data_IF_047699492317
#
_entry.id   IF_047699492317
#
_cell.length_a   1.000
_cell.length_b   1.000
_cell.length_c   1.000
_cell.angle_alpha   90.00
_cell.angle_beta   90.00
_cell.angle_gamma   90.00
#
_symmetry.space_group_name_H-M   'P 1'
#
loop_
_entity.id
_entity.type
_entity.pdbx_description
1 polymer ?
#
# COMPACT_ATOMS: atom_id res chain seq x y z
N UNK A 1 8.73 -12.58 -2.98
CA UNK A 1 7.69 -12.04 -2.69
C UNK A 1 8.16 -10.84 -2.31
N UNK A 2 8.05 -9.32 -2.33
CA UNK A 2 8.37 -8.14 -2.27
C UNK A 2 7.20 -7.46 -2.28
N UNK A 3 7.08 -6.22 -1.15
CA UNK A 3 6.47 -5.04 -1.13
C UNK A 3 6.54 -3.97 -2.25
N UNK A 4 5.68 -3.27 -3.17
CA UNK A 4 5.83 -2.90 -4.31
C UNK A 4 6.26 -1.60 -3.77
N UNK A 5 4.79 -1.20 -3.42
CA UNK A 5 4.05 0.32 -3.12
C UNK A 5 2.90 0.24 -2.43
N UNK A 6 2.69 1.44 -1.64
CA UNK A 6 2.28 1.45 -0.09
C UNK A 6 1.15 2.80 -0.89
N UNK A 7 -0.25 2.96 -0.94
CA UNK A 7 -1.02 4.05 -0.78
C UNK A 7 -1.82 4.23 0.89
N UNK A 8 -1.79 5.42 1.56
CA UNK A 8 -2.53 5.89 2.55
C UNK A 8 -3.85 6.31 2.29
N UNK A 9 -4.91 5.89 2.25
CA UNK A 9 -5.82 6.80 1.63
C UNK A 9 -6.32 7.29 2.98
N UNK A 10 -7.11 8.62 2.70
CA UNK A 10 -7.89 9.08 3.80
C UNK A 10 -9.47 8.70 3.97
N UNK A 11 -10.07 8.78 4.98
CA UNK A 11 -11.50 8.61 4.95
C UNK A 11 -12.35 9.21 4.05
N UNK A 12 -11.87 10.28 3.42
CA UNK A 12 -12.79 11.34 2.50
C UNK A 12 -12.25 10.71 0.73
N UNK A 13 -11.61 9.21 0.35
CA UNK A 13 -11.15 8.85 -0.64
C UNK A 13 -9.91 9.78 -0.91
N UNK A 14 -9.57 10.94 -0.34
CA UNK A 14 -8.13 11.43 -0.43
C UNK A 14 -7.28 10.95 0.06
N UNK A 15 -6.06 10.92 -1.16
CA UNK A 15 -4.60 10.24 -0.81
C UNK A 15 -3.60 11.05 -0.13
N UNK A 16 -3.61 10.53 0.99
CA UNK A 16 -2.58 10.75 2.44
C UNK A 16 -1.27 10.73 2.39
N UNK A 17 -0.81 9.61 1.45
CA UNK A 17 0.53 9.08 1.08
C UNK A 17 0.59 8.29 0.07
N UNK A 18 1.05 8.23 -0.88
CA UNK A 18 1.16 7.24 -1.89
C UNK A 18 2.86 6.95 -2.45
N UNK A 19 3.59 5.71 -2.12
CA UNK A 19 4.81 5.49 -2.17
C UNK A 19 5.20 4.09 -3.50
N UNK A 20 6.02 4.05 -3.77
CA UNK A 20 6.52 3.33 -4.73
C UNK A 20 7.95 2.57 -3.73
N UNK A 21 8.14 1.60 -3.81
CA UNK A 21 9.40 0.68 -3.02
C UNK A 21 9.97 0.43 -4.28
N UNK A 22 11.04 0.78 -5.02
CA UNK A 22 12.08 0.24 -5.89
C UNK A 22 13.06 -0.53 -5.73
N UNK A 23 13.28 -1.86 -5.64
CA UNK A 23 14.18 -2.41 -5.99
C UNK A 23 15.43 -2.37 -6.96
N UNK A 24 16.67 -2.16 -6.50
CA UNK A 24 17.76 -1.56 -7.69
C UNK A 24 18.10 -2.48 -8.99
N UNK A 25 17.76 -3.97 -8.35
CA UNK A 25 17.23 -4.86 -9.26
C UNK A 25 16.39 -4.97 -10.52
N UNK A 26 15.19 -3.80 -9.71
CA UNK A 26 14.29 -4.18 -11.05
C UNK A 26 14.68 -2.50 -12.20
N UNK A 27 15.19 -2.23 -11.90
CA UNK A 27 15.93 -0.73 -12.88
C UNK A 27 15.64 -0.83 -14.58
N UNK A 28 15.47 -2.04 -14.64
CA UNK A 28 15.92 -2.51 -16.19
C UNK A 28 14.69 -2.77 -16.84
N UNK A 29 13.37 -2.81 -16.68
CA UNK A 29 12.77 -3.35 -17.86
C UNK A 29 11.08 -2.21 -18.60
N UNK A 30 10.73 -1.85 -17.31
CA UNK A 30 9.42 -1.57 -17.41
C UNK A 30 9.14 0.10 -17.27
N UNK A 31 9.64 1.06 -16.54
CA UNK A 31 9.39 2.07 -16.13
C UNK A 31 9.51 3.32 -17.01
N UNK A 32 10.55 3.29 -18.06
CA UNK A 32 10.69 3.96 -19.12
C UNK A 32 9.63 3.65 -20.55
N UNK A 33 9.41 2.52 -20.54
CA UNK A 33 8.32 2.09 -21.93
C UNK A 33 6.88 2.66 -21.50
N UNK A 34 6.42 2.41 -20.76
CA UNK A 34 4.81 2.86 -20.47
C UNK A 34 4.05 4.27 -20.89
N UNK A 35 4.99 5.01 -20.08
CA UNK A 35 4.96 6.42 -19.77
C UNK A 35 4.81 7.22 -21.46
N UNK A 36 5.94 6.20 -22.39
CA UNK A 36 5.49 6.78 -23.69
C UNK A 36 4.71 6.31 -24.57
N UNK A 37 4.27 5.10 -24.57
CA UNK A 37 3.74 4.66 -25.28
C UNK A 37 2.10 4.69 -24.56
N UNK A 38 1.48 5.06 -23.70
CA UNK A 38 0.01 4.66 -23.12
C UNK A 38 -0.57 6.33 -24.05
N UNK A 39 0.00 7.19 -24.51
CA UNK A 39 -0.26 8.30 -25.14
C UNK A 39 0.46 9.05 -26.01
N UNK A 40 1.62 8.02 -26.18
CA UNK A 40 2.42 8.83 -27.50
C UNK A 40 3.12 10.12 -27.16
N UNK A 41 3.09 10.71 -25.74
CA UNK A 41 3.71 12.41 -25.70
C UNK A 41 4.63 12.15 -25.09
N UNK A 42 5.80 12.63 -25.17
CA UNK A 42 6.90 12.68 -24.36
C UNK A 42 6.70 13.60 -23.32
N UNK A 43 7.23 13.17 -21.72
CA UNK A 43 7.14 13.62 -21.03
C UNK A 43 7.73 15.07 -20.64
N UNK A 44 7.25 15.92 -19.62
CA UNK A 44 7.61 17.21 -19.92
C UNK A 44 8.96 17.67 -19.09
N UNK A 45 10.21 17.75 -19.70
CA UNK A 45 11.60 18.25 -19.12
C UNK A 45 11.77 18.42 -17.78
N UNK A 46 10.99 19.68 -17.51
CA UNK A 46 10.90 20.40 -16.07
C UNK A 46 10.28 19.47 -14.82
N UNK A 47 9.63 18.15 -14.96
CA UNK A 47 8.39 17.95 -13.84
C UNK A 47 9.53 16.69 -12.97
N UNK A 48 9.82 17.03 -12.04
CA UNK A 48 10.33 15.90 -11.24
C UNK A 48 9.68 14.33 -11.23
N UNK A 49 10.34 13.33 -11.32
CA UNK A 49 9.37 12.00 -11.25
C UNK A 49 8.86 12.29 -10.39
N UNK A 50 7.38 11.47 -10.43
CA UNK A 50 6.56 11.03 -9.76
C UNK A 50 6.98 10.37 -8.58
N UNK A 51 6.19 10.07 -7.51
CA UNK A 51 6.42 9.51 -6.13
C UNK A 51 6.40 8.32 -6.35
N UNK A 52 5.69 7.46 -7.86
CA UNK A 52 5.12 6.43 -7.66
C UNK A 52 4.90 6.82 -9.26
N UNK A 53 4.76 5.60 -9.57
CA UNK A 53 4.28 5.05 -11.58
C UNK A 53 3.10 5.36 -11.05
N UNK A 54 2.63 5.39 -12.79
CA UNK A 54 0.94 5.98 -12.99
C UNK A 54 0.59 4.29 -13.47
N UNK A 55 1.12 3.35 -13.97
CA UNK A 55 0.26 2.11 -13.38
C UNK A 55 0.22 1.56 -11.65
N UNK A 56 0.83 1.84 -11.23
CA UNK A 56 0.85 1.29 -9.68
C UNK A 56 0.04 2.59 -8.81
N UNK A 57 -0.20 3.60 -9.49
CA UNK A 57 -1.39 4.60 -8.85
C UNK A 57 -2.66 4.26 -9.46
N UNK A 58 -2.91 3.82 -10.82
CA UNK A 58 -4.03 3.26 -11.26
C UNK A 58 -4.46 1.96 -10.41
N UNK A 59 -3.32 0.67 -10.09
CA UNK A 59 -3.66 -0.55 -9.49
C UNK A 59 -4.20 -0.27 -8.48
N UNK A 60 -3.71 1.06 -7.38
CA UNK A 60 -3.78 1.62 -5.74
C UNK A 60 -5.41 2.17 -5.65
N UNK A 61 -5.54 3.23 -7.13
CA UNK A 61 -6.89 3.34 -6.78
C UNK A 61 -7.74 2.71 -7.15
N UNK A 62 -8.00 1.55 -8.72
CA UNK A 62 -8.68 0.45 -9.04
C UNK A 62 -9.15 -0.48 -7.61
N UNK A 63 -8.21 -0.68 -6.78
CA UNK A 63 -8.59 -1.20 -5.42
C UNK A 63 -9.12 -0.81 -4.40
N UNK A 64 -9.65 0.60 -4.65
CA UNK A 64 -10.18 1.54 -3.58
C UNK A 64 -11.61 1.08 -4.00
N UNK A 65 -11.99 0.71 -5.19
CA UNK A 65 -13.58 0.57 -5.72
C UNK A 65 -13.90 -0.86 -4.37
N UNK A 66 -13.18 -1.81 -4.63
CA UNK A 66 -12.90 -2.76 -3.73
C UNK A 66 -13.32 -2.39 -2.06
N UNK A 67 -12.54 -1.71 -1.62
CA UNK A 67 -12.97 -1.15 -0.46
C UNK A 67 -14.40 -0.32 0.10
N UNK A 68 -14.75 0.12 -0.82
CA UNK A 68 -16.15 1.17 -1.04
C UNK A 68 -17.17 -0.22 -0.62
N UNK A 69 -16.77 -1.46 -1.67
CA UNK A 69 -17.64 -2.26 -1.97
C UNK A 69 -17.72 -3.38 -0.50
N UNK A 70 -16.48 -3.16 -0.11
CA UNK A 70 -16.67 -3.70 1.38
C UNK A 70 -17.05 -2.99 2.60
N UNK A 71 -16.80 -1.48 2.62
CA UNK A 71 -17.51 -0.90 3.14
C UNK A 71 -18.70 0.09 3.57
N UNK A 72 -19.73 -0.49 2.79
CA UNK A 72 -21.32 -0.21 2.31
C UNK A 72 -22.57 -0.81 3.67
N UNK A 73 -23.37 -0.20 3.34
CA UNK A 73 -24.17 -0.98 4.42
C UNK A 73 -24.15 -2.50 4.42
N UNK A 74 -25.44 -3.24 5.04
CA UNK A 74 -25.23 -4.58 5.15
C UNK A 74 -25.39 -5.67 3.95
N UNK A 75 -24.29 -6.30 3.07
CA UNK A 75 -23.84 -7.38 3.69
C UNK A 75 -22.21 -6.57 4.39
N UNK A 76 -22.02 -5.45 3.75
CA UNK A 76 -21.04 -4.40 3.76
C UNK A 76 -20.16 -4.80 5.21
N UNK A 77 -18.92 -4.79 5.60
CA UNK A 77 -17.93 -5.47 6.60
C UNK A 77 -17.94 -6.65 6.98
N UNK A 78 -18.63 -7.56 5.96
CA UNK A 78 -18.40 -8.94 5.99
C UNK A 78 -17.38 -9.35 6.06
N UNK A 79 -16.30 -8.87 5.71
CA UNK A 79 -14.76 -9.32 5.84
C UNK A 79 -14.18 -9.00 7.05
N UNK A 80 -15.03 -8.40 7.85
CA UNK A 80 -14.45 -8.84 9.77
C UNK A 80 -14.81 -10.20 10.18
N UNK A 81 -13.83 -10.72 10.52
CA UNK A 81 -13.79 -11.64 11.29
C UNK A 81 -14.71 -11.40 12.71
N UNK A 82 -16.32 -11.89 12.88
CA UNK A 82 -16.94 -12.07 14.10
C UNK A 82 -15.62 -12.84 15.65
N UNK A 83 -15.74 -11.76 16.34
CA UNK A 83 -14.97 -11.55 17.22
C UNK A 83 -13.82 -11.13 17.21
N UNK A 84 -12.89 -10.76 16.02
CA UNK A 84 -11.54 -10.16 15.73
C UNK A 84 -11.80 -8.78 16.73
N UNK A 85 -10.32 -8.44 17.56
CA UNK A 85 -10.40 -7.79 18.39
C UNK A 85 -8.68 -7.21 17.94
N UNK A 86 -8.45 -5.91 18.03
CA UNK A 86 -7.36 -5.08 18.18
C UNK A 86 -6.98 -5.06 16.63
N UNK A 87 -5.68 -5.50 16.13
CA UNK A 87 -5.32 -5.56 14.83
C UNK A 87 -5.60 -6.00 13.82
N UNK A 88 -6.43 -7.37 14.22
CA UNK A 88 -6.81 -8.09 13.59
C UNK A 88 -8.24 -8.43 12.99
N UNK A 89 -8.89 -7.44 13.60
CA UNK A 89 -10.31 -6.66 13.14
C UNK A 89 -9.97 -5.70 12.44
N UNK A 90 -9.23 -5.34 11.50
CA UNK A 90 -8.27 -4.20 10.73
C UNK A 90 -7.65 -4.81 9.62
N UNK A 91 -7.54 -5.65 9.24
CA UNK A 91 -6.94 -6.59 8.63
C UNK A 91 -8.51 -7.13 7.14
N UNK A 92 -8.24 -6.23 6.06
CA UNK A 92 -9.46 -6.56 4.93
C UNK A 92 -8.95 -7.83 4.49
N UNK A 93 -7.51 -8.21 3.83
CA UNK A 93 -7.38 -9.45 3.06
C UNK A 93 -6.82 -8.96 1.72
N UNK A 94 -6.99 -9.80 0.73
CA UNK A 94 -6.53 -9.72 -0.49
C UNK A 94 -7.80 -8.83 -1.01
N UNK A 95 -7.53 -8.13 -1.78
CA UNK A 95 -8.68 -7.01 -2.08
C UNK A 95 -9.01 -7.36 -4.12
N UNK A 96 -7.73 -7.46 -4.80
CA UNK A 96 -7.64 -7.63 -6.02
C UNK A 96 -6.16 -8.47 -6.60
N UNK A 97 -5.91 -9.58 -7.08
CA UNK A 97 -4.88 -10.01 -7.78
C UNK A 97 -4.70 -9.14 -9.26
N UNK A 98 -3.89 -8.72 -9.88
CA UNK A 98 -3.52 -8.01 -10.75
C UNK A 98 -2.04 -8.34 -11.54
N UNK A 99 -2.23 -9.23 -12.08
CA UNK A 99 -0.90 -9.60 -13.18
C UNK A 99 -0.18 -11.15 -11.97
N UNK A 100 1.12 -10.33 -12.27
CA UNK A 100 2.06 -10.70 -11.31
C UNK A 100 1.48 -10.36 -9.52
N UNK A 101 0.79 -9.31 -9.27
CA UNK A 101 1.16 -8.67 -7.96
C UNK A 101 -0.25 -8.95 -7.57
N UNK A 102 -0.57 -8.80 -5.93
CA UNK A 102 -1.33 -9.21 -5.16
C UNK A 102 -1.79 -7.45 -4.50
N UNK A 103 -2.27 -7.22 -4.30
CA UNK A 103 -3.09 -6.34 -3.41
C UNK A 103 -3.35 -6.28 -2.38
N UNK A 104 -3.75 -6.25 -1.04
CA UNK A 104 -4.03 -6.17 0.32
C UNK A 104 -4.41 -5.12 0.96
N UNK A 105 -5.41 -5.27 1.47
CA UNK A 105 -6.14 -3.97 2.42
C UNK A 105 -6.18 -4.17 3.95
N UNK A 106 -6.05 -3.23 4.29
CA UNK A 106 -5.86 -2.98 6.19
C UNK A 106 -6.66 -1.58 6.15
N UNK A 107 -7.76 -1.74 7.03
CA UNK A 107 -8.71 -0.51 7.16
C UNK A 107 -8.85 -0.83 8.69
N UNK A 108 -9.01 1.20 9.37
CA UNK A 108 -8.75 1.28 10.55
C UNK A 108 -9.86 1.08 10.97
N UNK A 109 -10.36 1.51 12.37
CA UNK A 109 -11.57 2.19 12.80
C UNK A 109 -11.89 3.64 12.56
N UNK A 110 -10.98 4.55 12.30
CA UNK A 110 -11.08 5.31 12.19
C UNK A 110 -11.34 5.81 10.22
N UNK A 111 -11.24 4.73 9.46
CA UNK A 111 -11.58 4.50 8.46
C UNK A 111 -10.50 5.10 7.37
N UNK A 112 -9.69 5.14 8.18
CA UNK A 112 -8.07 5.47 7.16
C UNK A 112 -8.06 3.80 6.69
N UNK A 113 -7.84 4.12 5.16
CA UNK A 113 -7.40 2.88 4.07
C UNK A 113 -5.57 2.61 3.94
N UNK A 114 -5.84 1.61 4.05
CA UNK A 114 -4.16 1.08 3.39
C UNK A 114 -3.71 -0.09 2.31
N UNK A 115 -3.69 0.25 1.46
CA UNK A 115 -3.21 -0.83 0.14
C UNK A 115 -2.10 -0.66 0.02
N UNK A 116 -1.97 -2.20 0.19
CA UNK A 116 -0.60 -2.50 -0.44
C UNK A 116 -0.45 -3.54 -1.14
N UNK A 117 0.75 -3.15 -2.12
CA UNK A 117 0.62 -3.96 -3.76
C UNK A 117 1.90 -4.57 -2.97
N UNK A 118 1.83 -6.19 -3.74
CA UNK A 118 3.03 -7.56 -3.13
C UNK A 118 3.16 -7.83 -4.51
N UNK A 119 4.56 -8.48 -4.74
CA UNK A 119 4.86 -9.39 -5.80
C UNK A 119 4.48 -10.70 -5.54
N UNK A 120 3.52 -11.48 -6.52
CA UNK A 120 2.92 -12.24 -6.49
C UNK A 120 4.33 -13.82 -6.63
N UNK A 121 5.18 -14.19 -5.54
CA UNK A 121 6.38 -15.28 -5.57
C UNK A 121 5.05 -16.44 -5.28
N UNK A 122 4.58 -17.82 -5.66
CA UNK A 122 4.51 -18.60 -4.79
C UNK A 122 5.73 -19.28 -3.95
N UNK A 123 4.89 -19.10 -2.66
CA UNK A 123 6.19 -19.22 -1.62
C UNK A 123 5.81 -20.39 -1.58
N UNK A 124 6.50 -21.48 -0.91
CA UNK A 124 6.79 -22.74 -0.28
C UNK A 124 5.84 -23.12 0.72
N UNK A 125 4.82 -24.56 0.88
CA UNK A 125 3.90 -24.14 1.80
C UNK A 125 4.30 -24.27 3.23
N UNK A 126 5.54 -24.29 3.86
CA UNK A 126 6.54 -24.35 5.25
C UNK A 126 6.52 -23.37 5.78
N UNK A 127 5.97 -21.93 5.44
CA UNK A 127 6.48 -20.50 5.68
C UNK A 127 4.98 -20.02 6.28
N UNK A 128 5.03 -19.24 7.64
CA UNK A 128 4.03 -18.54 8.49
C UNK A 128 2.96 -17.78 6.90
N UNK A 129 1.37 -17.64 7.24
CA UNK A 129 0.57 -17.49 6.48
C UNK A 129 1.44 -16.30 5.61
N UNK A 130 1.39 -15.95 4.04
CA UNK A 130 1.61 -14.88 3.77
C UNK A 130 0.77 -13.25 4.14
N UNK A 131 -0.29 -13.87 4.93
CA UNK A 131 -1.90 -12.47 5.07
C UNK A 131 -0.88 -12.52 6.87
N UNK A 132 -0.56 -13.48 7.56
CA UNK A 132 0.15 -13.13 8.65
C UNK A 132 1.25 -12.20 8.57
N UNK A 133 2.47 -12.43 7.70
CA UNK A 133 3.29 -11.37 7.42
C UNK A 133 3.35 -9.92 7.19
N UNK A 134 2.28 -10.18 6.20
CA UNK A 134 1.68 -8.70 5.64
C UNK A 134 0.81 -7.65 6.66
N UNK A 135 0.09 -8.30 7.43
CA UNK A 135 -0.62 -8.32 8.74
C UNK A 135 0.44 -7.56 9.86
N UNK A 136 1.26 -8.10 9.64
CA UNK A 136 2.08 -7.36 11.08
C UNK A 136 2.90 -6.34 10.24
N UNK A 137 3.40 -6.69 9.11
CA UNK A 137 3.72 -4.78 8.46
C UNK A 137 2.90 -4.44 8.49
N UNK A 138 1.82 -4.14 7.90
CA UNK A 138 0.52 -3.46 7.94
C UNK A 138 0.34 -2.67 9.45
N UNK A 139 0.17 -3.34 10.39
CA UNK A 139 0.30 -3.22 11.95
C UNK A 139 1.77 -2.48 12.25
N UNK A 140 2.82 -2.28 11.21
CA UNK A 140 4.06 -1.48 11.72
C UNK A 140 3.90 -0.04 11.10
N UNK A 141 2.93 -0.13 9.98
CA UNK A 141 3.02 1.17 9.15
C UNK A 141 1.98 1.79 9.75
N UNK A 142 0.81 0.95 10.29
CA UNK A 142 -0.75 2.05 10.78
C UNK A 142 -0.02 2.52 12.23
N UNK A 143 1.07 2.13 13.02
CA UNK A 143 1.91 2.32 13.93
C UNK A 143 2.24 3.65 13.39
N UNK A 144 3.22 3.98 12.66
CA UNK A 144 4.38 5.06 12.48
C UNK A 144 2.91 6.31 11.52
N UNK A 145 2.35 6.07 10.88
CA UNK A 145 0.75 6.64 10.71
C UNK A 145 0.72 7.18 11.76
N UNK A 146 0.18 6.53 13.14
CA UNK A 146 -0.60 7.34 14.39
C UNK A 146 0.61 8.26 14.58
N UNK A 147 1.77 7.72 14.30
CA UNK A 147 2.98 8.62 15.28
C UNK A 147 2.95 9.70 14.31
N UNK A 148 2.92 9.92 13.22
CA UNK A 148 3.19 10.77 12.48
C UNK A 148 1.64 11.54 12.54
N UNK A 149 0.37 11.46 12.99
CA UNK A 149 -0.98 11.81 13.16
C UNK A 149 -0.51 12.40 14.31
N UNK A 150 -0.33 12.33 15.64
CA UNK A 150 0.06 12.61 16.65
C UNK A 150 0.93 14.15 16.49
N UNK A 151 1.61 14.07 16.04
CA UNK A 151 2.04 15.23 15.43
C UNK A 151 1.72 16.42 15.86
N UNK A 152 1.69 17.47 16.77
CA UNK A 152 0.48 18.57 16.60
C UNK A 152 0.78 19.63 15.66
N UNK A 153 1.65 19.85 14.81
CA UNK A 153 2.48 20.41 13.61
C UNK A 153 2.03 19.90 12.45
N UNK A 154 1.45 18.37 12.41
CA UNK A 154 0.86 17.98 10.71
C UNK A 154 -0.35 18.46 11.02
N UNK A 155 -0.92 19.01 9.53
CA UNK A 155 -2.23 19.24 9.40
C UNK A 155 -2.82 17.90 9.15
N UNK A 156 -3.94 17.84 10.06
CA UNK A 156 -4.76 16.92 9.56
C UNK A 156 -5.79 16.35 8.17
N UNK A 157 -5.84 15.54 7.74
CA UNK A 157 -5.93 15.60 6.22
C UNK A 157 -5.33 15.61 5.13
N UNK A 158 -4.57 16.73 5.18
CA UNK A 158 -3.04 16.73 3.92
C UNK A 158 -2.46 15.40 4.15
N UNK A 159 -1.80 15.45 2.60
CA UNK A 159 -0.48 14.93 2.16
C UNK A 159 0.05 14.71 3.41
N UNK A 160 0.89 13.76 3.90
CA UNK A 160 2.02 13.36 4.60
C UNK A 160 3.78 13.94 4.07
N UNK A 161 4.02 14.52 4.10
CA UNK A 161 5.09 15.26 3.48
C UNK A 161 6.30 15.10 4.16
N UNK A 162 6.31 14.09 5.63
CA UNK A 162 7.78 13.99 6.86
C UNK A 162 8.92 13.08 6.31
N UNK A 163 9.60 13.71 5.84
CA UNK A 163 10.66 12.79 5.79
C UNK A 163 11.48 11.55 6.35
N UNK A 164 10.90 12.00 7.89
CA UNK A 164 11.26 11.40 9.05
C UNK A 164 10.22 10.10 8.72
N UNK A 165 8.81 9.84 8.73
CA UNK A 165 7.98 8.94 8.28
C UNK A 165 8.31 8.17 7.09
N UNK A 166 9.12 8.65 5.89
CA UNK A 166 9.43 7.96 4.54
C UNK A 166 10.61 7.48 4.82
N UNK A 167 11.51 8.11 6.09
CA UNK A 167 12.45 7.06 6.56
C UNK A 167 12.53 5.46 7.16
N UNK A 168 11.21 5.50 8.07
CA UNK A 168 10.52 4.86 8.73
C UNK A 168 10.37 3.88 8.15
N UNK A 169 9.08 4.34 7.26
CA UNK A 169 8.72 3.17 6.29
C UNK A 169 9.17 2.58 5.53
N UNK A 170 10.54 3.60 4.65
CA UNK A 170 11.31 2.71 4.32
C UNK A 170 12.27 1.30 4.79
N UNK A 171 12.75 2.00 5.38
CA UNK A 171 13.56 1.08 6.63
C UNK A 171 12.38 -0.66 7.23
N UNK A 172 11.27 -0.38 7.07
CA UNK A 172 10.35 -1.24 7.45
C UNK A 172 9.95 -1.85 6.31
N UNK A 173 9.96 -1.35 5.14
CA UNK A 173 9.37 -2.17 4.25
C UNK A 173 10.94 -2.90 3.73
N UNK A 174 11.83 -2.19 3.49
CA UNK A 174 13.29 -3.17 3.43
C UNK A 174 13.49 -4.25 4.35
N UNK A 175 13.28 -4.05 5.64
CA UNK A 175 13.34 -5.01 6.67
C UNK A 175 12.14 -6.25 6.17
N UNK A 176 10.82 -6.11 5.96
CA UNK A 176 10.27 -7.45 5.17
C UNK A 176 10.55 -7.35 4.05
N UNK A 177 10.96 -6.97 3.01
CA UNK A 177 11.18 -7.46 1.79
C UNK A 177 12.39 -8.43 1.50
N UNK A 178 13.58 -8.14 3.01
CA UNK A 178 14.45 -8.93 3.36
C UNK A 178 14.10 -10.45 4.04
N UNK A 179 13.09 -10.11 5.01
CA UNK A 179 12.66 -11.69 5.47
C UNK A 179 11.95 -12.56 4.68
N UNK A 180 11.35 -12.16 3.61
CA UNK A 180 10.36 -12.39 3.01
C UNK A 180 11.50 -13.17 1.50
N UNK A 181 12.51 -12.75 1.13
CA UNK A 181 13.33 -13.33 0.38
C UNK A 181 14.32 -14.40 1.33
N UNK A 182 14.33 -14.89 1.99
CA UNK A 182 14.87 -15.50 2.58
C UNK A 182 14.48 -17.58 2.64
#
# INVERSE_FOLDING_TARGET
>A
MAAISLAIIGKNNEPLFIKEFFDESNRCSTNFLYEEELFGLPPPKDRPPPACSLRQQFILHSALDRFEQLAGPSPGYAWRTINASGTDAMFVGLLCPVDDLRVYGYMTTTQIKFILCVEDDALPDDQPSVDEMIKRLLFKIHRLYVEQTLNPFSSMGAPISSPRFESQLKSTVTAYNHAVAR
#
